data_IF_831218214782
#
_entry.id   IF_831218214782
#
_cell.length_a   1.000
_cell.length_b   1.000
_cell.length_c   1.000
_cell.angle_alpha   90.00
_cell.angle_beta   90.00
_cell.angle_gamma   90.00
#
_symmetry.space_group_name_H-M   'P 1'
#
loop_
_entity.id
_entity.type
_entity.pdbx_description
1 polymer ?
#
# COMPACT_ATOMS: atom_id res chain seq x y z
N UNK A 1 4.65 -9.66 0.22
CA UNK A 1 4.90 -10.41 -0.56
C UNK A 1 6.12 -10.44 -1.10
N UNK A 2 6.96 -9.28 -1.67
CA UNK A 2 8.22 -9.36 -2.09
C UNK A 2 9.31 -9.57 -0.52
N UNK A 3 8.85 -9.17 0.42
CA UNK A 3 9.66 -9.45 1.55
C UNK A 3 10.26 -10.51 1.65
N UNK A 4 8.64 -11.71 2.11
CA UNK A 4 8.60 -13.18 2.32
C UNK A 4 9.06 -13.65 1.21
N UNK A 5 9.07 -13.52 -0.17
CA UNK A 5 9.72 -14.06 -1.46
C UNK A 5 11.40 -13.75 -1.03
N UNK A 6 12.12 -13.01 -0.84
CA UNK A 6 13.44 -12.61 -0.49
C UNK A 6 13.80 -13.46 0.92
N UNK A 7 12.66 -13.55 1.60
CA UNK A 7 13.44 -14.31 3.38
C UNK A 7 13.34 -15.71 3.10
N UNK A 8 12.27 -16.30 2.26
CA UNK A 8 12.37 -18.09 2.40
C UNK A 8 12.32 -18.31 0.65
N UNK A 9 13.02 -17.55 -0.49
CA UNK A 9 13.62 -18.37 -1.26
C UNK A 9 12.11 -18.61 -2.40
N UNK A 10 10.80 -18.27 -2.38
CA UNK A 10 10.18 -18.80 -3.10
C UNK A 10 10.20 -18.45 -4.28
N UNK A 11 9.94 -19.43 -5.36
CA UNK A 11 9.92 -19.45 -6.75
C UNK A 11 8.49 -18.92 -7.13
N UNK A 12 8.68 -18.24 -8.62
CA UNK A 12 8.00 -17.92 -9.15
C UNK A 12 6.68 -18.53 -9.22
N UNK A 13 6.48 -19.92 -9.66
CA UNK A 13 5.66 -21.08 -9.92
C UNK A 13 4.64 -21.11 -8.01
N UNK A 14 5.67 -20.70 -7.54
CA UNK A 14 4.91 -20.56 -5.86
C UNK A 14 3.75 -19.57 -5.81
N UNK A 15 5.09 -18.41 -5.84
CA UNK A 15 3.71 -17.30 -5.49
C UNK A 15 2.62 -16.77 -6.44
N UNK A 16 2.85 -17.88 -7.97
CA UNK A 16 1.72 -17.46 -8.77
C UNK A 16 0.56 -18.38 -8.01
N UNK A 17 0.90 -19.69 -7.58
CA UNK A 17 0.20 -20.23 -6.98
C UNK A 17 -0.85 -20.13 -5.67
N UNK A 18 0.32 -18.96 -5.02
CA UNK A 18 -0.81 -18.03 -3.88
C UNK A 18 -1.28 -17.03 -4.43
N UNK A 19 -0.96 -16.67 -5.50
CA UNK A 19 -1.73 -15.38 -6.27
C UNK A 19 -3.08 -16.20 -6.18
N UNK A 20 -3.45 -17.03 -7.48
CA UNK A 20 -4.45 -17.56 -7.72
C UNK A 20 -5.36 -18.23 -6.62
N UNK A 21 -4.73 -18.57 -5.57
CA UNK A 21 -5.34 -18.91 -4.53
C UNK A 21 -6.12 -17.77 -3.57
N UNK A 22 -5.07 -16.78 -3.18
CA UNK A 22 -5.68 -15.46 -2.38
C UNK A 22 -6.74 -14.36 -2.84
N UNK A 23 -6.53 -14.37 -4.47
CA UNK A 23 -7.82 -13.27 -4.81
C UNK A 23 -9.13 -13.70 -5.46
N UNK A 24 -9.98 -13.43 -5.09
CA UNK A 24 -11.11 -12.89 -5.13
C UNK A 24 -12.04 -11.83 -5.56
N UNK A 25 -13.36 -12.04 -6.20
CA UNK A 25 -13.95 -10.88 -6.19
C UNK A 25 -13.66 -10.38 -7.43
N UNK A 26 -14.11 -8.93 -7.61
CA UNK A 26 -13.59 -8.51 -8.52
C UNK A 26 -12.06 -8.06 -8.86
N UNK A 27 -11.11 -8.24 -7.57
CA UNK A 27 -9.63 -8.56 -7.89
C UNK A 27 -9.17 -9.64 -8.59
N UNK A 28 -10.36 -10.50 -8.80
CA UNK A 28 -9.62 -12.02 -8.97
C UNK A 28 -10.22 -11.64 -10.62
N UNK A 29 -11.40 -11.17 -11.17
CA UNK A 29 -12.01 -11.08 -12.74
C UNK A 29 -11.31 -10.37 -13.36
N UNK A 30 -10.60 -8.65 -12.86
CA UNK A 30 -9.33 -8.10 -13.85
C UNK A 30 -8.31 -8.65 -14.27
N UNK A 31 -7.70 -9.38 -13.27
CA UNK A 31 -6.84 -10.17 -13.47
C UNK A 31 -7.02 -11.87 -14.20
N UNK A 32 -7.66 -12.13 -14.53
CA UNK A 32 -8.17 -13.60 -14.63
C UNK A 32 -7.66 -13.67 -15.86
N UNK A 33 -8.06 -12.95 -16.71
CA UNK A 33 -6.74 -13.37 -18.39
C UNK A 33 -5.40 -13.70 -18.04
N UNK A 34 -4.58 -12.63 -16.91
CA UNK A 34 -3.42 -12.33 -16.73
C UNK A 34 -2.99 -13.58 -15.65
N UNK A 35 -3.54 -14.31 -15.03
CA UNK A 35 -3.26 -15.56 -14.24
C UNK A 35 -3.22 -16.79 -14.94
N UNK A 36 -3.62 -16.92 -15.98
CA UNK A 36 -3.91 -18.15 -16.82
C UNK A 36 -2.28 -17.42 -17.96
N UNK A 37 -1.77 -16.33 -17.97
CA UNK A 37 -1.06 -16.10 -19.72
C UNK A 37 0.28 -15.48 -18.81
N UNK A 38 -0.03 -15.06 -17.77
CA UNK A 38 1.42 -14.62 -16.94
C UNK A 38 2.09 -15.52 -16.43
N UNK A 39 3.86 -15.61 -16.87
CA UNK A 39 4.88 -16.29 -15.91
C UNK A 39 5.40 -15.87 -14.83
N UNK A 40 5.70 -14.69 -14.74
CA UNK A 40 5.97 -13.66 -13.49
C UNK A 40 5.07 -13.06 -12.85
N UNK A 41 5.11 -13.67 -11.24
CA UNK A 41 3.96 -13.04 -10.39
C UNK A 41 4.16 -11.27 -9.70
N UNK A 42 5.28 -10.92 -10.58
CA UNK A 42 5.58 -9.59 -10.36
C UNK A 42 4.41 -8.74 -11.73
N UNK A 43 4.47 -9.36 -12.53
CA UNK A 43 3.46 -8.82 -13.40
C UNK A 43 1.60 -8.71 -13.05
N UNK A 44 1.82 -9.49 -12.56
CA UNK A 44 -0.01 -9.52 -11.86
C UNK A 44 0.08 -8.33 -10.83
N UNK A 45 1.25 -8.58 -9.81
CA UNK A 45 1.32 -7.48 -8.86
C UNK A 45 1.29 -5.89 -9.18
N UNK A 46 1.85 -5.89 -10.31
CA UNK A 46 1.99 -4.61 -11.19
C UNK A 46 0.61 -4.33 -11.67
N UNK A 47 -0.28 -5.27 -12.13
CA UNK A 47 -1.18 -4.78 -12.47
C UNK A 47 -2.57 -4.86 -11.24
N UNK A 48 -2.60 -5.15 -10.20
CA UNK A 48 -3.50 -4.91 -9.11
C UNK A 48 -3.15 -3.80 -8.48
N UNK A 49 -1.31 -3.32 -8.46
CA UNK A 49 -1.20 -1.97 -8.13
C UNK A 49 -1.80 -0.69 -9.31
N UNK A 50 -1.52 -1.18 -10.39
CA UNK A 50 -2.41 -0.10 -11.27
C UNK A 50 -4.36 -0.07 -10.76
N UNK A 51 -4.98 -1.23 -11.16
CA UNK A 51 -5.88 -1.13 -10.81
C UNK A 51 -6.48 -0.72 -9.31
N UNK A 52 -5.79 -1.20 -8.69
CA UNK A 52 -6.20 -0.90 -6.95
C UNK A 52 -5.59 0.00 -6.20
N UNK A 53 -4.26 -0.06 -6.10
CA UNK A 53 -3.41 0.99 -5.52
C UNK A 53 -4.32 2.51 -5.87
N UNK A 54 -4.68 2.98 -4.86
CA UNK A 54 -5.77 4.00 -4.41
C UNK A 54 -4.98 5.25 -3.77
N UNK A 55 -3.61 5.45 -4.16
CA UNK A 55 -3.08 6.64 -3.37
C UNK A 55 -3.27 7.58 -2.96
N UNK A 56 -4.66 8.24 -3.85
CA UNK A 56 -4.98 9.45 -3.47
C UNK A 56 -6.14 9.15 -2.15
N UNK A 57 -6.49 8.01 -2.26
CA UNK A 57 -7.72 7.44 -1.07
C UNK A 57 -6.81 8.19 0.21
N UNK A 58 -5.39 7.31 0.09
CA UNK A 58 -4.24 7.33 1.16
C UNK A 58 -4.13 8.91 1.51
N UNK A 59 -3.56 9.71 0.59
CA UNK A 59 -3.90 11.03 1.04
C UNK A 59 -4.59 11.90 1.39
N UNK A 60 -5.64 11.50 0.86
CA UNK A 60 -7.17 12.33 1.07
C UNK A 60 -7.63 11.72 2.62
N UNK A 61 -7.03 10.50 3.07
CA UNK A 61 -7.23 10.53 4.20
C UNK A 61 -6.27 10.97 5.58
N UNK A 62 -4.79 10.98 5.10
CA UNK A 62 -4.13 11.59 5.62
C UNK A 62 -4.07 12.83 5.84
N UNK A 63 -4.37 13.78 4.96
CA UNK A 63 -4.51 15.34 4.87
C UNK A 63 -6.19 15.77 6.00
N UNK A 64 -7.16 14.68 5.62
CA UNK A 64 -8.25 14.83 6.47
C UNK A 64 -8.18 14.00 8.16
N UNK A 65 -6.89 13.36 8.69
CA UNK A 65 -6.62 13.32 10.03
C UNK A 65 -5.47 14.33 10.16
N UNK A 66 -4.80 15.03 9.49
CA UNK A 66 -4.20 16.09 9.62
C UNK A 66 -4.97 17.13 9.94
N UNK A 67 -6.31 17.73 9.35
CA UNK A 67 -7.19 19.05 9.34
C UNK A 67 -8.00 18.54 10.90
N UNK A 68 -8.15 16.81 11.25
CA UNK A 68 -8.38 16.92 12.55
C UNK A 68 -7.86 16.81 13.61
N UNK A 69 -6.29 16.80 13.45
CA UNK A 69 -5.20 16.94 14.37
C UNK A 69 -5.61 17.86 15.91
N UNK A 70 -6.31 17.86 16.86
CA UNK A 70 -6.50 19.07 17.97
C UNK A 70 -5.22 19.83 17.73
N UNK A 71 -5.20 20.63 17.97
CA UNK A 71 -4.28 22.30 18.64
C UNK A 71 -3.72 21.56 19.65
N UNK A 72 -2.48 20.98 19.89
CA UNK A 72 -2.03 20.85 21.04
C UNK A 72 -1.81 22.10 22.16
N UNK A 73 -2.34 21.89 23.10
CA UNK A 73 -2.65 22.35 24.29
C UNK A 73 -1.18 22.94 24.91
N UNK A 74 -1.42 23.35 26.31
CA UNK A 74 0.43 23.81 26.29
C UNK A 74 1.23 22.94 27.19
N UNK A 75 1.10 21.67 27.36
CA UNK A 75 1.30 20.65 27.87
C UNK A 75 2.36 20.17 27.06
N UNK A 76 3.68 19.62 27.61
CA UNK A 76 4.92 18.94 26.74
C UNK A 76 4.45 17.58 26.32
N UNK A 77 3.12 16.89 26.56
CA UNK A 77 2.73 15.67 26.11
C UNK A 77 2.49 15.70 25.12
N UNK A 78 0.92 16.95 25.01
CA UNK A 78 -0.08 16.51 23.86
C UNK A 78 1.60 17.02 22.90
N UNK A 79 2.18 18.28 22.85
CA UNK A 79 2.92 18.68 21.80
C UNK A 79 3.51 17.34 21.69
N UNK A 80 3.84 16.50 22.07
CA UNK A 80 5.07 15.38 22.13
C UNK A 80 4.24 14.58 20.87
N UNK A 81 2.94 14.17 21.22
CA UNK A 81 2.06 13.43 20.74
C UNK A 81 1.22 14.28 19.42
N UNK A 82 1.38 15.00 19.58
CA UNK A 82 1.07 16.15 18.09
C UNK A 82 1.88 15.88 17.16
N UNK A 83 3.05 16.10 17.26
CA UNK A 83 4.63 16.06 16.72
C UNK A 83 4.62 14.61 16.01
N UNK A 84 4.66 13.78 17.10
CA UNK A 84 4.68 12.38 15.99
C UNK A 84 3.38 11.73 15.53
N UNK A 85 2.30 12.55 15.42
CA UNK A 85 1.54 12.36 14.51
C UNK A 85 1.44 13.08 13.41
N UNK A 86 2.16 14.15 13.32
CA UNK A 86 2.35 14.77 12.39
C UNK A 86 3.65 14.26 11.48
N UNK A 87 4.26 14.10 11.93
CA UNK A 87 5.30 12.84 11.88
C UNK A 87 5.26 11.50 11.07
N UNK A 88 4.17 11.08 11.63
CA UNK A 88 3.74 9.82 10.56
C UNK A 88 2.40 10.29 9.68
N UNK A 89 1.92 11.42 9.36
CA UNK A 89 0.74 11.85 8.43
C UNK A 89 2.28 12.51 6.94
N UNK A 90 3.07 12.76 7.22
CA UNK A 90 4.82 13.20 6.41
C UNK A 90 5.00 12.12 5.43
N UNK A 91 5.64 11.38 6.40
CA UNK A 91 5.83 9.86 6.35
C UNK A 91 4.73 9.23 5.34
N UNK A 92 3.68 9.27 5.55
CA UNK A 92 2.62 8.68 4.50
C UNK A 92 2.81 9.05 3.22
N UNK A 93 2.25 10.73 3.47
CA UNK A 93 2.77 11.18 1.79
C UNK A 93 3.93 11.38 1.22
N UNK A 94 5.16 11.15 2.05
CA UNK A 94 6.72 11.00 1.47
C UNK A 94 6.66 9.23 0.83
N UNK A 95 5.96 8.86 1.25
CA UNK A 95 5.86 6.66 1.02
C UNK A 95 4.84 7.13 -0.47
N UNK A 96 3.99 7.73 -0.03
CA UNK A 96 2.98 7.79 -1.36
C UNK A 96 3.36 8.64 -2.56
N UNK A 97 4.33 9.75 -2.72
CA UNK A 97 4.99 10.41 -3.59
C UNK A 97 6.12 9.85 -3.84
N UNK A 98 7.09 9.34 -3.14
CA UNK A 98 7.97 8.27 -3.74
C UNK A 98 8.09 6.99 -4.72
N UNK A 99 6.69 6.76 -4.67
CA UNK A 99 5.86 6.22 -5.70
C UNK A 99 5.30 6.62 -7.43
N UNK A 100 5.76 8.06 -7.29
CA UNK A 100 5.72 9.00 -8.35
C UNK A 100 3.89 8.84 -9.14
N UNK A 101 3.05 9.22 -7.83
CA UNK A 101 1.85 9.57 -8.14
C UNK A 101 1.89 11.16 -8.01
N UNK A 102 2.61 11.91 -7.74
CA UNK A 102 2.67 13.55 -8.41
C UNK A 102 3.45 14.18 -9.47
#
# INVERSE_FOLDING_TARGET
>A
MRESTRLYGFTNTENMARLRNCLRGEAREVILALLFTAKDPADIMRTLEQCFDRPEVIIDRALDDLKRLPLPDQTAQELNSFAIKLQNIVCIMQNVDGKGYL
#
